data_IF_882435152781
#
_entry.id   IF_882435152781
#
_cell.length_a   1.000
_cell.length_b   1.000
_cell.length_c   1.000
_cell.angle_alpha   90.00
_cell.angle_beta   90.00
_cell.angle_gamma   90.00
#
_symmetry.space_group_name_H-M   'P 1'
#
loop_
_entity.id
_entity.type
_entity.pdbx_description
1 polymer ?
#
# COMPACT_ATOMS: atom_id res chain seq x y z
N UNK A 1 -24.47 21.02 -12.43
CA UNK A 1 -23.29 21.75 -11.56
C UNK A 1 -22.21 20.86 -11.17
N UNK A 2 -22.68 19.31 -10.84
CA UNK A 2 -22.07 18.50 -10.42
C UNK A 2 -20.69 18.06 -11.58
N UNK A 3 -21.02 17.79 -12.52
CA UNK A 3 -20.54 17.26 -14.08
C UNK A 3 -19.10 18.66 -14.09
N UNK A 4 -19.31 19.89 -14.15
CA UNK A 4 -18.09 20.87 -13.66
C UNK A 4 -17.51 20.63 -12.94
N UNK A 5 -17.94 20.99 -11.40
CA UNK A 5 -16.91 20.25 -10.51
C UNK A 5 -16.02 19.53 -10.78
N UNK A 6 -16.85 18.70 -10.82
CA UNK A 6 -15.79 16.99 -11.33
C UNK A 6 -15.19 16.93 -12.36
N UNK A 7 -15.23 17.77 -13.32
CA UNK A 7 -14.39 17.99 -14.17
C UNK A 7 -13.13 18.80 -14.23
N UNK A 8 -13.58 19.91 -13.42
CA UNK A 8 -12.50 21.01 -12.70
C UNK A 8 -11.62 19.95 -11.56
N UNK A 9 -11.57 19.36 -10.83
CA UNK A 9 -11.00 18.81 -9.69
C UNK A 9 -10.34 17.67 -10.78
N UNK A 10 -10.64 16.93 -11.51
CA UNK A 10 -10.14 15.60 -12.14
C UNK A 10 -8.88 16.02 -13.11
N UNK A 11 -8.99 17.24 -13.67
CA UNK A 11 -8.07 17.70 -14.13
C UNK A 11 -6.79 18.31 -13.57
N UNK A 12 -7.26 19.51 -12.33
CA UNK A 12 -6.29 19.88 -11.84
C UNK A 12 -5.38 18.65 -10.71
N UNK A 13 -6.19 18.10 -10.35
CA UNK A 13 -5.53 16.70 -9.07
C UNK A 13 -4.53 16.21 -10.35
N UNK A 14 -4.95 15.61 -11.32
CA UNK A 14 -4.02 14.87 -12.28
C UNK A 14 -3.16 15.11 -13.11
N UNK A 15 -3.07 16.47 -13.67
CA UNK A 15 -2.24 16.99 -14.60
C UNK A 15 -1.96 18.53 -14.36
N UNK A 16 -2.78 19.26 -13.18
CA UNK A 16 -2.57 20.73 -12.80
C UNK A 16 -3.24 21.44 -14.31
N UNK A 17 -3.86 20.69 -15.19
CA UNK A 17 -4.60 21.89 -16.17
C UNK A 17 -5.85 22.24 -15.87
N UNK A 18 -6.61 23.14 -16.32
CA UNK A 18 -7.38 23.97 -16.35
C UNK A 18 -8.53 23.33 -16.89
N UNK A 19 -8.58 22.39 -17.84
CA UNK A 19 -9.35 21.31 -18.43
C UNK A 19 -8.83 20.42 -19.18
N UNK A 20 -9.47 19.11 -19.47
CA UNK A 20 -9.14 17.93 -19.96
C UNK A 20 -9.03 17.97 -21.71
N UNK A 21 -8.42 17.34 -22.06
CA UNK A 21 -8.05 17.87 -24.06
C UNK A 21 -9.45 16.96 -24.43
N UNK A 22 -9.79 16.31 -23.80
CA UNK A 22 -10.90 15.41 -24.64
C UNK A 22 -12.03 15.65 -23.14
N UNK A 23 -13.49 15.77 -23.65
CA UNK A 23 -14.66 15.90 -22.69
C UNK A 23 -15.67 15.68 -23.91
N UNK A 24 -16.48 14.24 -23.68
CA UNK A 24 -17.44 14.03 -24.45
C UNK A 24 -18.79 14.24 -23.54
N UNK A 25 -19.74 15.06 -24.53
CA UNK A 25 -21.31 14.80 -23.61
C UNK A 25 -21.93 14.25 -24.74
N UNK A 26 -22.35 12.95 -23.96
CA UNK A 26 -23.64 12.36 -24.61
C UNK A 26 -25.31 13.24 -24.50
N UNK A 27 -25.59 13.55 -25.24
CA UNK A 27 -27.36 13.67 -24.85
C UNK A 27 -28.11 13.53 -25.53
N UNK A 28 -28.01 11.96 -26.01
CA UNK A 28 -28.78 10.90 -26.14
C UNK A 28 -29.21 10.63 -28.18
N UNK A 29 -30.21 10.25 -27.92
CA UNK A 29 -30.94 9.96 -29.71
C UNK A 29 -30.63 11.50 -30.27
N UNK A 30 -30.45 11.91 -31.55
CA UNK A 30 -31.00 13.09 -32.26
C UNK A 30 -32.38 13.01 -31.72
N UNK A 31 -32.73 14.79 -32.14
CA UNK A 31 -33.69 14.65 -31.91
C UNK A 31 -34.50 14.79 -33.31
N UNK A 32 -35.83 15.76 -33.98
CA UNK A 32 -36.11 15.83 -35.02
C UNK A 32 -35.46 16.99 -35.88
N UNK A 33 -35.21 18.06 -34.77
CA UNK A 33 -34.29 19.26 -35.27
C UNK A 33 -33.50 19.07 -35.53
N UNK A 34 -32.42 18.46 -34.51
CA UNK A 34 -31.11 18.17 -34.73
C UNK A 34 -30.77 17.75 -36.10
N UNK A 35 -29.68 18.28 -36.38
CA UNK A 35 -29.01 18.50 -38.21
C UNK A 35 -28.24 17.07 -38.12
N UNK A 36 -27.95 16.01 -37.50
CA UNK A 36 -27.00 14.87 -37.15
C UNK A 36 -27.53 14.25 -36.07
N UNK A 37 -26.80 13.05 -35.87
CA UNK A 37 -26.58 12.38 -35.07
C UNK A 37 -27.35 10.88 -34.77
N UNK A 38 -26.98 9.61 -33.55
CA UNK A 38 -27.95 8.70 -34.07
C UNK A 38 -29.44 8.59 -33.65
N UNK A 39 -29.86 7.77 -34.23
CA UNK A 39 -31.47 6.83 -34.26
C UNK A 39 -31.84 6.78 -32.75
N UNK A 40 -30.81 5.74 -32.35
CA UNK A 40 -30.68 5.03 -31.35
C UNK A 40 -29.52 5.27 -30.49
N UNK A 41 -29.51 5.33 -29.31
CA UNK A 41 -28.72 5.59 -27.96
C UNK A 41 -28.75 4.47 -26.86
N UNK A 42 -27.86 3.56 -26.52
CA UNK A 42 -27.93 2.71 -25.66
C UNK A 42 -26.73 3.01 -24.83
N UNK A 43 -27.05 3.03 -23.52
CA UNK A 43 -25.88 2.73 -22.54
C UNK A 43 -26.07 1.82 -21.54
N UNK A 44 -25.06 1.01 -21.58
CA UNK A 44 -24.30 -0.41 -21.23
C UNK A 44 -23.93 -0.13 -19.76
N UNK A 45 -24.25 -0.09 -18.77
CA UNK A 45 -23.19 0.08 -17.44
C UNK A 45 -22.71 -1.29 -16.64
N UNK A 46 -21.75 -1.67 -17.01
CA UNK A 46 -21.73 -2.68 -16.38
C UNK A 46 -20.56 -2.91 -15.17
N UNK A 47 -21.10 -3.10 -13.73
CA UNK A 47 -20.68 -3.56 -12.52
C UNK A 47 -19.62 -4.19 -12.45
N UNK A 48 -19.51 -5.03 -13.07
CA UNK A 48 -18.27 -6.18 -12.85
C UNK A 48 -17.93 -6.43 -11.48
N UNK A 49 -18.90 -6.64 -10.26
CA UNK A 49 -18.89 -6.36 -9.16
C UNK A 49 -18.40 -5.86 -7.96
N UNK A 50 -18.51 -4.15 -8.28
CA UNK A 50 -18.12 -2.85 -7.80
C UNK A 50 -19.21 -2.73 -6.82
N UNK A 51 -20.20 -3.15 -7.16
CA UNK A 51 -21.74 -3.19 -6.15
C UNK A 51 -21.63 -3.52 -4.60
N UNK A 52 -20.42 -4.80 -4.60
CA UNK A 52 -20.11 -5.66 -3.78
C UNK A 52 -19.30 -4.55 -2.70
N UNK A 53 -18.74 -3.37 -3.24
CA UNK A 53 -18.43 -2.38 -1.96
C UNK A 53 -19.14 -1.81 -1.14
N UNK A 54 -20.84 -1.40 -1.70
CA UNK A 54 -21.74 -0.63 -1.22
C UNK A 54 -22.35 -1.43 0.34
N UNK A 55 -22.08 0.13 1.45
CA UNK A 55 -22.60 -0.17 2.41
C UNK A 55 -21.27 -1.08 3.06
N UNK A 56 -20.42 -1.83 2.59
CA UNK A 56 -19.10 -2.01 3.44
C UNK A 56 -17.85 -1.02 3.71
N UNK A 57 -16.96 -1.64 4.10
CA UNK A 57 -15.45 -0.71 4.23
C UNK A 57 -14.72 0.08 3.00
N UNK A 58 -15.41 -0.75 2.42
CA UNK A 58 -15.00 -0.06 0.75
C UNK A 58 -15.42 0.49 -0.06
N UNK A 59 -16.53 1.30 0.27
CA UNK A 59 -17.38 1.93 -0.05
C UNK A 59 -17.09 3.49 -0.78
N UNK A 60 -16.55 3.96 -0.11
CA UNK A 60 -15.75 4.92 -0.61
C UNK A 60 -14.58 4.95 -1.45
N UNK A 61 -14.50 3.96 -1.84
CA UNK A 61 -13.75 3.45 -3.21
C UNK A 61 -14.55 3.77 -4.39
N UNK A 62 -15.99 3.67 -4.23
CA UNK A 62 -16.98 4.41 -5.42
C UNK A 62 -16.87 5.35 -5.99
N UNK A 63 -16.24 6.16 -4.92
CA UNK A 63 -16.50 7.47 -5.34
C UNK A 63 -14.69 8.42 -6.25
N UNK A 64 -14.44 7.24 -6.66
CA UNK A 64 -12.81 7.54 -7.37
C UNK A 64 -13.44 8.14 -9.07
N UNK A 65 -12.94 9.43 -9.33
CA UNK A 65 -13.15 9.79 -10.54
C UNK A 65 -11.84 9.41 -11.23
N UNK A 66 -11.22 8.68 -11.01
CA UNK A 66 -10.07 8.07 -11.63
C UNK A 66 -8.82 8.99 -11.93
N UNK A 67 -8.29 10.02 -11.04
CA UNK A 67 -8.06 12.08 -11.57
C UNK A 67 -6.24 11.38 -11.17
N UNK A 68 -5.92 10.11 -11.18
CA UNK A 68 -4.23 9.74 -10.90
C UNK A 68 -3.58 10.39 -9.67
N UNK A 69 -4.09 11.17 -9.06
CA UNK A 69 -3.52 11.83 -7.86
C UNK A 69 -2.84 11.31 -7.04
N UNK A 70 -3.62 9.93 -6.84
CA UNK A 70 -2.94 9.08 -5.59
C UNK A 70 -2.33 8.66 -5.75
N UNK A 71 -1.87 8.12 -7.21
CA UNK A 71 -0.55 7.54 -8.29
C UNK A 71 0.48 8.39 -8.11
N UNK A 72 0.33 9.35 -8.84
CA UNK A 72 1.45 10.36 -8.65
C UNK A 72 2.00 10.78 -7.74
N UNK A 73 1.38 10.63 -7.12
CA UNK A 73 2.26 10.65 -5.19
C UNK A 73 2.67 9.28 -4.75
N UNK A 74 2.31 7.90 -5.06
CA UNK A 74 2.63 7.24 -4.24
C UNK A 74 4.50 7.02 -4.55
N UNK A 75 4.98 6.94 -3.74
CA UNK A 75 6.40 6.33 -3.77
C UNK A 75 6.93 5.03 -4.29
N UNK A 76 6.22 3.80 -4.20
CA UNK A 76 5.85 2.46 -4.69
C UNK A 76 5.67 3.03 -6.55
N UNK A 77 4.65 3.44 -6.57
CA UNK A 77 4.50 3.37 -8.01
C UNK A 77 5.51 4.21 -8.42
N UNK A 78 5.78 5.38 -8.04
CA UNK A 78 7.15 6.26 -9.10
C UNK A 78 8.28 5.06 -9.12
N UNK A 79 8.48 4.29 -8.48
CA UNK A 79 10.26 3.03 -8.04
C UNK A 79 9.98 2.48 -9.60
N UNK A 80 8.59 1.46 -9.01
CA UNK A 80 8.03 0.28 -9.71
C UNK A 80 7.40 0.23 -11.53
N UNK A 81 6.62 1.53 -11.20
CA UNK A 81 5.86 1.95 -12.30
C UNK A 81 4.66 0.77 -12.38
N UNK A 82 3.83 0.64 -13.46
CA UNK A 82 2.43 0.42 -13.46
C UNK A 82 2.17 -1.06 -13.65
N UNK A 83 3.43 -1.39 -14.54
CA UNK A 83 3.07 -2.87 -14.90
C UNK A 83 3.59 -3.77 -13.59
N UNK A 84 4.40 -3.37 -12.80
CA UNK A 84 4.62 -4.45 -11.31
C UNK A 84 3.63 -4.85 -11.12
N UNK A 85 2.35 -3.73 -10.86
CA UNK A 85 0.78 -3.84 -10.62
C UNK A 85 0.56 -5.43 -10.75
N UNK A 86 0.96 -5.45 -12.21
CA UNK A 86 0.38 -6.93 -12.46
C UNK A 86 -1.31 -6.72 -13.00
N UNK A 87 -1.77 -5.54 -12.97
CA UNK A 87 -2.71 -5.82 -13.33
C UNK A 87 -3.71 -4.57 -13.79
N UNK A 88 -4.76 -4.43 -14.50
CA UNK A 88 -4.85 -3.29 -15.29
C UNK A 88 -5.33 -1.96 -14.08
N UNK A 89 -5.39 -1.71 -13.10
CA UNK A 89 -5.45 -0.45 -12.65
C UNK A 89 -4.47 -0.81 -11.35
N UNK A 90 -3.55 -0.04 -11.35
CA UNK A 90 -2.24 0.01 -11.28
C UNK A 90 -2.52 1.65 -9.47
N UNK A 91 -1.24 1.41 -9.22
CA UNK A 91 -1.05 2.23 -7.79
C UNK A 91 -2.01 2.10 -6.51
N UNK A 92 -2.30 3.11 -5.51
CA UNK A 92 -3.05 2.86 -4.34
C UNK A 92 -4.38 2.33 -4.67
N UNK A 93 -4.81 2.77 -5.72
CA UNK A 93 -6.27 2.78 -5.83
C UNK A 93 -6.63 1.63 -6.48
N UNK A 94 -5.58 0.96 -7.50
CA UNK A 94 -5.67 -0.16 -8.09
C UNK A 94 -5.55 -1.49 -6.48
N UNK A 95 -4.43 -1.12 -5.37
CA UNK A 95 -4.23 -1.92 -4.76
C UNK A 95 -5.16 -2.42 -3.55
N UNK A 96 -6.57 -1.56 -4.05
CA UNK A 96 -7.95 -1.62 -2.92
C UNK A 96 -9.02 -2.11 -4.06
N UNK A 97 -8.75 -1.98 -5.37
CA UNK A 97 -10.02 -2.21 -6.07
C UNK A 97 -9.41 -3.61 -6.90
N UNK A 98 -8.31 -3.49 -7.45
CA UNK A 98 -7.96 -5.28 -7.90
C UNK A 98 -8.67 -6.29 -6.82
N UNK A 99 -8.30 -6.71 -5.63
CA UNK A 99 -8.61 -7.31 -5.25
C UNK A 99 -10.62 -7.70 -4.77
N UNK A 100 -11.08 -6.77 -4.67
CA UNK A 100 -12.50 -6.81 -4.88
C UNK A 100 -13.24 -7.55 -6.56
N UNK A 101 -12.16 -6.98 -7.43
CA UNK A 101 -12.65 -7.80 -9.16
C UNK A 101 -12.17 -9.22 -8.93
N UNK A 102 -10.54 -9.40 -8.12
CA UNK A 102 -10.19 -10.85 -8.85
C UNK A 102 -9.84 -11.60 -7.14
N UNK A 103 -10.38 -11.24 -6.70
CA UNK A 103 -9.50 -11.74 -5.27
C UNK A 103 -8.85 -11.64 -4.53
N UNK A 104 -8.58 -11.71 -3.16
CA UNK A 104 -7.83 -11.31 -2.50
C UNK A 104 -6.62 -12.08 -2.47
N UNK A 105 -6.74 -13.89 -2.76
CA UNK A 105 -6.15 -14.76 -3.23
C UNK A 105 -5.07 -14.19 -4.33
N UNK A 106 -5.62 -14.02 -5.27
CA UNK A 106 -4.52 -13.37 -6.54
C UNK A 106 -3.91 -12.25 -6.36
N UNK A 107 -4.12 -11.05 -5.52
CA UNK A 107 -4.29 -9.77 -5.47
C UNK A 107 -3.90 -9.17 -4.25
N UNK A 108 -3.56 -10.37 -2.87
CA UNK A 108 -3.05 -9.88 -1.67
C UNK A 108 -1.73 -9.16 -1.70
N UNK A 109 -0.74 -9.27 -2.54
CA UNK A 109 0.12 -8.48 -2.72
C UNK A 109 0.25 -7.11 -2.87
N UNK A 110 -0.93 -6.34 -3.53
CA UNK A 110 -1.05 -5.35 -3.37
C UNK A 110 -1.32 -4.18 -2.61
N UNK A 111 -1.84 -4.67 -1.49
CA UNK A 111 -1.94 -3.81 -0.32
C UNK A 111 -1.13 -3.86 0.53
N UNK A 112 0.04 -5.14 0.41
CA UNK A 112 1.10 -5.42 0.92
C UNK A 112 2.24 -4.85 0.61
N UNK A 113 2.31 -4.15 -0.80
CA UNK A 113 3.41 -3.73 -1.38
C UNK A 113 3.55 -1.94 -1.00
N UNK A 114 2.44 -1.33 -0.29
CA UNK A 114 2.17 0.12 0.22
C UNK A 114 3.27 0.30 1.55
N UNK A 115 3.82 1.48 1.60
CA UNK A 115 4.35 2.11 2.40
C UNK A 115 3.52 2.48 4.08
N UNK A 116 2.52 2.57 3.46
CA UNK A 116 1.42 3.14 4.08
C UNK A 116 1.75 4.69 4.84
N UNK A 117 2.46 5.49 3.82
CA UNK A 117 2.84 6.77 4.15
C UNK A 117 1.88 8.02 4.11
N UNK A 118 0.62 7.43 3.78
CA UNK A 118 -0.79 8.18 3.63
C UNK A 118 -1.43 9.59 2.51
N UNK A 119 -0.14 9.59 1.87
CA UNK A 119 -0.06 10.50 1.14
C UNK A 119 -1.09 10.74 0.02
N UNK A 120 -1.68 9.33 -0.58
CA UNK A 120 -2.34 9.21 -1.21
C UNK A 120 -4.21 9.34 -1.18
N UNK A 121 -4.32 9.48 0.67
CA UNK A 121 -5.27 10.05 1.75
C UNK A 121 -5.43 11.56 1.67
N UNK A 122 -4.22 12.15 1.62
CA UNK A 122 -4.01 13.71 1.72
C UNK A 122 -4.19 14.49 0.38
N UNK A 123 -3.99 13.64 -0.80
CA UNK A 123 -4.58 14.57 -2.23
C UNK A 123 -5.32 14.37 -2.75
N UNK A 124 -6.12 13.28 -2.14
CA UNK A 124 -7.26 12.65 -2.75
C UNK A 124 -8.46 14.03 -3.22
N UNK A 125 -9.05 14.56 -4.38
CA UNK A 125 -9.93 15.28 -4.11
C UNK A 125 -10.85 14.92 -3.96
N UNK A 126 -11.71 13.40 -3.85
CA UNK A 126 -12.54 12.85 -2.93
C UNK A 126 -12.67 12.79 -1.77
N UNK A 127 -11.79 12.87 -0.73
CA UNK A 127 -11.62 12.04 0.15
C UNK A 127 -11.38 10.53 0.80
N UNK A 128 -11.06 9.87 -0.56
CA UNK A 128 -11.09 8.57 0.12
C UNK A 128 -9.85 7.66 0.71
N UNK A 129 -10.58 7.26 1.69
CA UNK A 129 -8.84 6.72 2.48
C UNK A 129 -8.31 5.25 2.12
N UNK A 130 -7.13 5.30 1.51
CA UNK A 130 -6.94 4.09 0.58
C UNK A 130 -6.12 3.61 1.80
N UNK A 131 -5.33 4.02 2.19
CA UNK A 131 -4.86 3.25 4.09
C UNK A 131 -5.31 2.72 4.42
N UNK A 132 -6.56 3.07 4.68
CA UNK A 132 -7.18 2.41 5.59
C UNK A 132 -8.07 1.12 4.79
N UNK A 133 -8.45 1.52 3.99
CA UNK A 133 -8.91 0.22 3.16
C UNK A 133 -7.65 -1.20 2.79
N UNK A 134 -6.70 -0.35 2.34
CA UNK A 134 -5.58 -1.34 1.79
C UNK A 134 -5.03 -2.30 3.49
N UNK A 135 -5.73 -1.54 4.57
CA UNK A 135 -5.05 -2.48 6.30
C UNK A 135 -6.21 -3.61 6.14
N UNK A 136 -7.68 -3.42 5.66
CA UNK A 136 -8.77 -4.49 5.85
C UNK A 136 -8.49 -5.10 4.87
N UNK A 137 -7.55 -5.12 3.23
CA UNK A 137 -7.48 -6.26 2.94
C UNK A 137 -6.31 -7.07 3.50
N UNK A 138 -5.38 -6.23 4.12
CA UNK A 138 -4.34 -7.11 5.20
C UNK A 138 -4.52 -7.54 6.23
N UNK A 139 -5.90 -7.21 6.89
CA UNK A 139 -6.54 -8.24 7.79
C UNK A 139 -7.64 -9.26 7.42
N UNK A 140 -8.21 -9.52 5.97
CA UNK A 140 -8.45 -10.33 5.56
C UNK A 140 -7.72 -11.48 5.28
N UNK A 141 -6.79 -10.74 4.88
CA UNK A 141 -5.70 -11.90 3.99
C UNK A 141 -5.00 -12.59 5.03
N UNK A 142 -4.51 -12.13 6.77
CA UNK A 142 -4.18 -12.65 7.65
C UNK A 142 -5.25 -13.68 8.28
N UNK A 143 -6.79 -13.31 8.40
CA UNK A 143 -7.69 -14.03 8.73
C UNK A 143 -7.86 -15.45 7.90
N UNK A 144 -7.37 -15.37 6.40
CA UNK A 144 -7.87 -16.33 6.00
C UNK A 144 -6.91 -17.38 5.44
N UNK A 145 -5.58 -17.16 6.09
CA UNK A 145 -4.31 -17.59 6.43
C UNK A 145 -3.94 -17.28 4.64
N UNK A 146 -4.04 -16.26 3.92
CA UNK A 146 -3.46 -16.68 2.90
C UNK A 146 -1.86 -16.27 2.67
N UNK A 147 -1.51 -15.74 3.75
CA UNK A 147 0.12 -15.32 4.09
C UNK A 147 0.65 -16.41 4.48
N UNK A 148 2.25 -16.62 3.88
CA UNK A 148 2.62 -17.91 4.34
C UNK A 148 2.76 -18.10 6.15
N UNK A 149 2.86 -19.34 6.08
CA UNK A 149 2.58 -20.10 7.45
C UNK A 149 4.14 -19.83 8.00
N UNK A 150 5.15 -19.47 7.38
CA UNK A 150 6.46 -18.99 8.27
C UNK A 150 6.05 -17.99 8.47
N UNK A 151 5.70 -16.93 8.01
CA UNK A 151 5.43 -15.19 8.34
C UNK A 151 4.75 -14.71 9.14
N UNK A 152 3.42 -15.64 9.15
CA UNK A 152 2.41 -15.73 10.66
C UNK A 152 2.73 -16.15 11.68
N UNK A 153 3.52 -17.22 11.93
CA UNK A 153 4.52 -17.71 12.64
C UNK A 153 5.31 -16.88 13.64
N UNK A 154 6.53 -16.47 11.93
CA UNK A 154 7.67 -15.28 12.71
C UNK A 154 6.81 -14.02 13.17
N UNK A 155 5.59 -13.73 12.68
CA UNK A 155 5.35 -12.30 13.60
C UNK A 155 4.71 -13.00 15.21
N UNK A 156 3.99 -14.02 15.17
CA UNK A 156 3.72 -14.49 16.44
C UNK A 156 4.59 -14.80 17.39
N UNK A 157 6.08 -14.96 17.07
CA UNK A 157 7.44 -15.35 18.22
C UNK A 157 7.45 -13.33 18.19
N UNK A 158 7.14 -12.47 16.90
CA UNK A 158 8.02 -11.38 17.15
C UNK A 158 6.82 -10.75 18.52
N UNK A 159 5.28 -10.75 18.09
CA UNK A 159 4.76 -10.29 19.18
C UNK A 159 5.13 -10.61 20.29
N UNK A 160 4.94 -12.43 21.07
CA UNK A 160 5.28 -12.43 22.17
C UNK A 160 6.66 -12.14 22.67
N UNK A 161 7.71 -11.92 22.05
CA UNK A 161 8.98 -11.08 22.65
C UNK A 161 8.37 -9.43 22.94
N UNK A 162 7.91 -8.85 21.73
CA UNK A 162 7.57 -7.27 21.97
C UNK A 162 6.83 -7.31 22.61
N UNK A 163 5.89 -7.81 22.86
CA UNK A 163 4.54 -7.56 24.14
C UNK A 163 5.57 -7.81 25.91
N UNK A 164 6.67 -8.28 26.17
CA UNK A 164 7.62 -8.47 26.91
C UNK A 164 8.57 -8.10 26.68
N UNK A 165 8.94 -6.59 27.81
CA UNK A 165 9.88 -5.63 27.67
C UNK A 165 11.18 -6.43 28.24
N UNK A 166 10.77 -6.78 29.46
CA UNK A 166 12.05 -7.78 30.19
C UNK A 166 12.86 -9.32 28.90
N UNK A 167 12.29 -9.56 28.76
CA UNK A 167 12.48 -10.98 27.70
C UNK A 167 13.00 -10.79 26.11
N UNK A 168 12.23 -9.10 25.75
CA UNK A 168 12.64 -8.87 24.65
C UNK A 168 13.74 -8.27 25.08
N UNK A 169 14.69 -7.66 25.92
CA UNK A 169 15.55 -6.59 26.04
C UNK A 169 16.60 -7.68 26.61
N UNK A 170 16.70 -8.97 27.36
CA UNK A 170 17.57 -10.12 27.21
C UNK A 170 17.64 -11.26 25.50
N UNK A 171 16.56 -11.32 25.29
CA UNK A 171 17.15 -11.87 24.00
C UNK A 171 17.55 -10.75 22.61
N UNK A 172 17.25 -9.47 22.72
CA UNK A 172 18.35 -8.39 22.30
C UNK A 172 19.75 -8.47 21.94
N UNK A 173 19.71 -8.69 23.51
CA UNK A 173 21.16 -8.42 24.67
C UNK A 173 22.05 -9.84 23.43
N UNK A 174 21.27 -10.66 24.21
CA UNK A 174 21.68 -11.86 23.34
C UNK A 174 22.06 -12.32 21.82
N UNK A 175 21.04 -11.50 21.13
CA UNK A 175 21.56 -11.53 19.61
C UNK A 175 22.45 -10.64 19.24
N UNK A 176 22.36 -9.97 19.62
CA UNK A 176 23.65 -8.70 19.51
C UNK A 176 25.11 -9.03 20.06
N UNK A 177 24.64 -10.07 21.00
CA UNK A 177 26.42 -10.30 21.92
C UNK A 177 26.60 -12.08 20.43
N UNK A 178 26.01 -12.65 19.84
CA UNK A 178 25.18 -13.58 19.23
C UNK A 178 26.26 -13.11 17.53
N UNK A 179 25.81 -11.76 17.37
CA UNK A 179 26.57 -11.65 15.89
C UNK A 179 27.28 -10.94 15.64
N UNK A 180 28.03 -10.15 17.21
CA UNK A 180 28.79 -9.70 17.44
C UNK A 180 30.19 -10.87 17.66
N UNK A 181 29.65 -12.40 18.24
CA UNK A 181 30.76 -13.26 17.95
C UNK A 181 31.06 -14.06 16.98
N UNK A 182 29.87 -13.94 15.22
CA UNK A 182 29.40 -14.38 14.77
C UNK A 182 30.90 -13.40 13.40
N UNK A 183 30.74 -12.28 13.54
CA UNK A 183 30.98 -11.25 12.66
C UNK A 183 32.78 -11.33 13.13
N UNK A 184 33.25 -11.78 14.37
CA UNK A 184 34.85 -11.31 14.66
C UNK A 184 35.11 -10.37 14.45
N UNK A 185 36.78 -10.28 14.57
CA UNK A 185 37.71 -9.24 14.25
C UNK A 185 37.18 -8.15 12.96
N UNK A 186 36.77 -8.53 12.07
CA UNK A 186 36.34 -7.88 11.20
C UNK A 186 35.11 -6.71 11.04
N UNK A 187 34.19 -7.29 11.35
CA UNK A 187 32.92 -6.30 12.41
C UNK A 187 32.26 -6.35 10.84
N UNK A 188 31.98 -7.33 10.35
CA UNK A 188 31.14 -7.60 8.92
C UNK A 188 30.41 -8.84 8.92
N UNK A 189 29.30 -9.48 8.73
CA UNK A 189 29.18 -10.99 8.33
C UNK A 189 28.84 -10.89 7.29
N UNK A 190 29.44 -12.26 6.69
CA UNK A 190 29.58 -12.43 4.94
C UNK A 190 28.46 -13.44 4.67
N UNK A 191 28.52 -14.45 5.72
CA UNK A 191 27.42 -15.77 5.49
C UNK A 191 26.27 -15.49 6.90
N UNK A 192 24.95 -15.63 6.33
CA UNK A 192 24.42 -16.06 7.97
C UNK A 192 22.86 -17.13 7.11
N UNK A 193 23.06 -17.87 7.93
CA UNK A 193 22.12 -19.10 7.84
C UNK A 193 21.13 -18.29 7.86
N UNK A 194 19.68 -19.01 6.99
CA UNK A 194 18.11 -18.01 7.22
C UNK A 194 18.33 -16.25 6.37
N UNK A 195 19.54 -15.58 6.46
CA UNK A 195 19.60 -14.53 5.42
C UNK A 195 20.08 -14.33 4.81
N UNK A 196 20.26 -15.36 3.25
CA UNK A 196 20.92 -15.91 2.33
C UNK A 196 20.80 -14.85 1.30
N UNK A 197 19.48 -14.08 1.00
CA UNK A 197 19.03 -13.37 -0.06
C UNK A 197 19.73 -12.07 0.12
N UNK A 198 20.05 -11.72 1.88
CA UNK A 198 20.45 -10.49 1.77
C UNK A 198 22.03 -10.56 1.75
N UNK A 199 22.75 -11.33 2.66
CA UNK A 199 23.63 -11.99 2.06
C UNK A 199 24.95 -12.63 1.02
N UNK A 200 24.03 -12.58 0.25
CA UNK A 200 24.73 -13.10 -1.26
C UNK A 200 25.15 -11.54 -2.34
N UNK A 201 24.61 -10.73 -1.41
CA UNK A 201 24.46 -9.25 -2.35
C UNK A 201 24.88 -8.40 -1.07
N UNK A 202 25.14 -8.20 -0.16
CA UNK A 202 25.29 -7.56 0.96
C UNK A 202 26.19 -7.84 2.14
N UNK A 203 27.23 -7.54 2.68
CA UNK A 203 27.79 -8.19 3.72
C UNK A 203 26.85 -7.34 5.09
N UNK A 204 26.37 -7.77 5.97
CA UNK A 204 25.55 -7.25 7.85
C UNK A 204 26.67 -6.89 8.34
N UNK A 205 26.45 -5.14 8.94
CA UNK A 205 27.57 -5.04 9.59
C UNK A 205 26.91 -5.42 11.28
N UNK A 206 27.95 -5.08 11.79
CA UNK A 206 27.82 -5.92 13.09
C UNK A 206 27.42 -5.34 14.29
N UNK A 207 26.66 -5.29 15.24
CA UNK A 207 26.23 -4.61 16.30
C UNK A 207 27.39 -3.89 17.12
N UNK A 208 27.78 -2.58 17.30
CA UNK A 208 28.59 -1.98 17.60
C UNK A 208 28.06 -1.31 19.16
N UNK A 209 28.98 -1.88 20.44
CA UNK A 209 28.35 -1.86 22.02
C UNK A 209 27.21 -2.25 22.35
N UNK A 210 26.48 -1.65 22.92
CA UNK A 210 25.73 -2.09 24.21
C UNK A 210 24.47 -1.56 23.23
N UNK A 211 23.32 -2.63 23.50
CA UNK A 211 22.22 -2.15 22.84
C UNK A 211 21.47 -0.90 23.37
N UNK A 212 20.66 -0.17 22.55
CA UNK A 212 19.65 1.37 22.68
C UNK A 212 19.77 1.16 24.04
N UNK A 213 19.02 -0.11 24.83
CA UNK A 213 17.87 -0.34 25.92
C UNK A 213 19.28 -0.12 26.85
N UNK A 214 20.32 -0.85 26.80
CA UNK A 214 21.50 -0.76 27.58
C UNK A 214 22.41 0.48 28.02
N UNK A 215 22.57 1.39 26.66
CA UNK A 215 22.94 2.56 26.73
C UNK A 215 21.94 3.36 27.35
N UNK A 216 20.82 3.46 26.92
CA UNK A 216 19.98 4.52 27.40
C UNK A 216 19.44 4.11 28.79
N UNK A 217 19.65 2.93 29.81
CA UNK A 217 19.17 2.45 31.00
C UNK A 217 21.06 3.14 31.86
N UNK A 218 21.87 3.17 31.20
CA UNK A 218 23.41 3.39 31.98
C UNK A 218 23.34 4.91 31.67
N UNK A 219 22.73 5.93 30.86
CA UNK A 219 22.39 6.97 30.58
C UNK A 219 21.56 7.98 31.80
N UNK A 220 20.49 6.59 32.41
CA UNK A 220 19.33 7.10 33.04
C UNK A 220 19.56 7.23 34.49
N UNK A 221 20.75 6.47 34.80
CA UNK A 221 21.46 5.98 36.16
C UNK A 221 22.64 7.04 36.38
N UNK A 222 22.90 7.25 35.40
CA UNK A 222 23.97 8.48 35.26
C UNK A 222 23.34 10.26 35.42
N UNK A 223 21.97 10.51 35.48
CA UNK A 223 21.44 11.74 35.89
C UNK A 223 21.76 11.83 37.44
N UNK A 224 22.15 12.92 37.49
CA UNK A 224 22.04 13.36 38.83
C UNK A 224 20.83 13.57 40.00
#
# INVERSE_FOLDING_TARGET
EDVSTLTRLLTRSATGQEITVYTTFSSGPRRPDDLDGPEQFHVVLLDNGRSGMLGGEFQDMLRCIRCSACMNHCPVYGAIGGHAYGWVYPGPMGSVLTPQLIGIDAAGQLPNASTFCGRCEEVCPMHIPLPKMMRHWREREFERHLSPAAVRFGLGAWVFFAKRPQLYRIAAGFGAWLLRRLGGRKGRIKRLPLAGGWTAWRDLPVPQGRTFQQQWATRQGARP
#
